data_IF_888151882490
#
_entry.id   IF_888151882490
#
_cell.length_a   1.000
_cell.length_b   1.000
_cell.length_c   1.000
_cell.angle_alpha   90.00
_cell.angle_beta   90.00
_cell.angle_gamma   90.00
#
_symmetry.space_group_name_H-M   'P 1'
#
loop_
_entity.id
_entity.type
_entity.pdbx_description
1 polymer ?
#
# COMPACT_ATOMS: atom_id res chain seq x y z
N UNK A 1 -26.70 -1.88 15.90
CA UNK A 1 -25.31 -0.54 16.16
C UNK A 1 -24.91 -0.36 14.78
N UNK A 2 -24.51 0.92 14.60
CA UNK A 2 -23.77 1.48 13.06
C UNK A 2 -22.35 1.24 13.42
N UNK A 3 -21.85 0.32 12.43
CA UNK A 3 -20.74 -0.25 12.21
C UNK A 3 -20.03 1.19 12.39
N UNK A 4 -18.11 1.37 12.39
CA UNK A 4 -17.82 2.52 12.72
C UNK A 4 -16.68 1.87 11.47
N UNK A 5 -16.27 2.95 10.80
CA UNK A 5 -15.29 3.11 9.92
C UNK A 5 -14.40 3.52 9.96
N UNK A 6 -13.04 3.42 9.92
CA UNK A 6 -11.68 4.48 9.51
C UNK A 6 -10.97 4.42 8.08
N UNK A 7 -11.28 5.53 7.76
CA UNK A 7 -10.67 5.86 6.30
C UNK A 7 -9.46 6.10 6.35
N UNK A 8 -8.49 5.64 6.01
CA UNK A 8 -7.29 6.24 5.95
C UNK A 8 -6.05 6.71 4.77
N UNK A 9 -6.13 7.69 4.79
CA UNK A 9 -5.76 8.71 4.05
C UNK A 9 -4.85 9.80 4.22
N UNK A 10 -4.12 10.06 3.04
CA UNK A 10 -3.13 10.94 3.30
C UNK A 10 -1.42 10.44 3.13
N UNK A 11 -1.07 10.16 4.03
CA UNK A 11 0.13 9.64 4.51
C UNK A 11 1.24 10.31 3.99
N UNK A 12 2.59 9.34 3.83
CA UNK A 12 4.32 10.21 3.56
C UNK A 12 4.41 10.14 1.58
N UNK A 13 3.58 9.35 0.81
CA UNK A 13 4.19 8.69 -0.09
C UNK A 13 4.07 10.31 -1.17
N UNK A 14 4.68 10.45 -2.40
CA UNK A 14 4.17 11.55 -3.30
C UNK A 14 2.79 11.72 -3.92
N UNK A 15 2.28 10.56 -3.74
CA UNK A 15 0.50 10.28 -4.17
C UNK A 15 -0.69 10.90 -2.89
N UNK A 16 -0.10 11.46 -1.49
CA UNK A 16 -0.57 11.96 -0.85
C UNK A 16 -2.05 12.70 -1.31
N UNK A 17 -1.78 13.79 -1.92
CA UNK A 17 -3.10 14.62 -2.54
C UNK A 17 -3.73 13.45 -3.13
N UNK A 18 -3.77 12.74 -3.97
CA UNK A 18 -4.64 11.38 -4.80
C UNK A 18 -5.11 11.25 -3.55
N UNK A 19 -4.92 10.31 -2.31
CA UNK A 19 -5.35 9.73 -1.35
C UNK A 19 -5.92 10.56 -0.03
N UNK A 20 -5.77 11.99 -0.27
CA UNK A 20 -6.88 12.87 0.44
C UNK A 20 -8.10 13.06 0.00
N UNK A 21 -8.16 13.07 -1.64
CA UNK A 21 -8.92 13.50 -2.22
C UNK A 21 -10.01 12.03 -2.67
N UNK A 22 -9.16 10.97 -2.63
CA UNK A 22 -10.11 9.46 -2.59
C UNK A 22 -10.06 9.41 -1.41
N UNK A 23 -9.70 9.77 -0.24
CA UNK A 23 -10.07 9.29 1.25
C UNK A 23 -11.58 10.18 1.58
N UNK A 24 -11.37 11.20 1.14
CA UNK A 24 -12.57 12.38 1.21
C UNK A 24 -13.45 11.86 0.77
N UNK A 25 -14.12 11.39 -0.60
CA UNK A 25 -14.59 11.10 -1.59
C UNK A 25 -15.25 10.24 -0.92
N UNK A 26 -15.02 9.03 -0.50
CA UNK A 26 -14.99 7.60 0.11
C UNK A 26 -15.81 7.70 1.45
N UNK A 27 -15.14 8.87 2.11
CA UNK A 27 -15.49 9.13 3.80
C UNK A 27 -16.99 9.63 3.89
N UNK A 28 -17.95 10.62 2.34
CA UNK A 28 -18.69 11.34 2.41
C UNK A 28 -19.93 9.79 2.14
N UNK A 29 -19.44 9.22 1.06
CA UNK A 29 -20.10 8.00 0.89
C UNK A 29 -20.44 6.98 1.19
N UNK A 30 -19.63 6.84 2.64
CA UNK A 30 -20.29 5.77 3.71
C UNK A 30 -20.75 6.66 4.75
N UNK A 31 -20.38 8.03 4.81
CA UNK A 31 -21.57 8.54 5.85
C UNK A 31 -23.02 8.60 4.97
N UNK A 32 -23.21 9.28 3.83
CA UNK A 32 -24.41 8.89 3.27
C UNK A 32 -25.12 7.76 3.42
N UNK A 33 -24.65 6.24 3.23
CA UNK A 33 -25.06 5.22 3.44
C UNK A 33 -25.33 4.88 5.01
N UNK A 34 -25.14 5.84 6.05
CA UNK A 34 -25.34 5.75 7.29
C UNK A 34 -24.18 4.97 8.47
N UNK A 35 -23.29 5.15 7.52
CA UNK A 35 -22.31 4.90 8.94
C UNK A 35 -21.30 5.33 9.96
N UNK A 36 -20.74 5.11 10.75
CA UNK A 36 -20.47 6.27 11.60
C UNK A 36 -18.75 5.99 10.93
N UNK A 37 -18.18 7.20 10.52
CA UNK A 37 -17.09 7.28 9.78
C UNK A 37 -15.77 8.14 10.78
N UNK A 38 -14.29 7.97 10.86
CA UNK A 38 -13.54 8.51 10.99
C UNK A 38 -12.39 8.91 9.78
N UNK A 39 -11.80 9.87 9.81
CA UNK A 39 -11.18 10.42 8.71
C UNK A 39 -9.64 10.41 9.32
N UNK A 40 -8.60 9.62 9.09
CA UNK A 40 -6.84 9.11 9.50
C UNK A 40 -6.44 9.61 8.35
N UNK A 41 -5.73 10.69 8.79
CA UNK A 41 -4.75 10.90 7.93
C UNK A 41 -3.44 10.35 8.33
N UNK A 42 -2.85 9.65 7.86
CA UNK A 42 -1.71 8.46 7.98
C UNK A 42 -0.57 8.98 8.80
N UNK A 43 -0.36 9.11 10.19
CA UNK A 43 0.68 9.24 10.90
C UNK A 43 1.59 8.24 11.00
N UNK A 44 2.85 8.71 11.78
CA UNK A 44 3.83 7.42 12.01
C UNK A 44 3.21 6.55 13.31
N UNK A 45 2.21 7.74 14.18
CA UNK A 45 1.56 7.35 15.19
C UNK A 45 0.13 6.14 14.99
N UNK A 46 0.40 6.17 13.55
CA UNK A 46 -1.57 5.53 13.22
C UNK A 46 -1.47 4.15 13.93
N UNK A 47 -0.76 3.02 14.58
CA UNK A 47 -1.27 2.17 15.06
C UNK A 47 -1.58 2.51 16.25
N UNK A 48 -1.17 3.28 17.37
CA UNK A 48 -1.63 4.28 18.37
C UNK A 48 -2.88 5.13 18.19
N UNK A 49 -3.17 5.87 17.33
CA UNK A 49 -4.07 6.10 16.64
C UNK A 49 -5.71 5.27 16.24
N UNK A 50 -5.34 4.15 15.75
CA UNK A 50 -6.20 2.64 15.55
C UNK A 50 -6.16 2.16 16.48
N UNK A 51 -5.44 2.02 17.93
CA UNK A 51 -6.01 1.09 18.64
C UNK A 51 -6.86 1.98 19.85
N UNK A 52 -6.42 3.29 20.51
CA UNK A 52 -7.47 4.17 20.61
C UNK A 52 -8.60 4.24 19.90
N UNK A 53 -8.80 3.81 18.75
CA UNK A 53 -9.81 4.49 17.50
C UNK A 53 -10.69 3.27 17.92
N UNK A 54 -10.34 2.11 17.84
CA UNK A 54 -10.72 0.59 18.10
C UNK A 54 -12.57 0.87 16.79
N UNK A 55 -11.68 0.92 15.18
CA UNK A 55 -12.82 1.44 14.76
C UNK A 55 -13.17 -0.54 13.61
N UNK A 56 -14.71 -0.48 13.95
CA UNK A 56 -15.04 -2.34 13.40
C UNK A 56 -14.29 -2.51 12.39
N UNK A 57 -13.67 -1.75 10.90
CA UNK A 57 -13.38 -2.20 10.01
C UNK A 57 -12.63 -0.78 9.48
N UNK A 58 -11.04 -0.92 8.49
CA UNK A 58 -10.58 -0.06 8.06
C UNK A 58 -10.64 0.13 6.54
N UNK A 59 -11.27 0.98 6.16
CA UNK A 59 -11.22 1.21 4.25
C UNK A 59 -9.96 1.89 3.91
N UNK A 60 -8.81 1.27 3.51
CA UNK A 60 -7.83 1.95 2.80
C UNK A 60 -7.57 3.01 1.84
N UNK A 61 -7.82 3.68 1.71
CA UNK A 61 -7.40 4.87 0.69
C UNK A 61 -5.97 5.31 0.47
N UNK A 62 -5.21 4.50 1.24
CA UNK A 62 -3.92 5.34 0.91
C UNK A 62 -3.63 4.90 -0.44
N UNK A 63 -2.34 5.63 -1.23
CA UNK A 63 -1.53 5.37 -2.32
C UNK A 63 -0.26 5.34 -2.84
N UNK A 64 -0.20 4.30 -3.46
CA UNK A 64 1.68 4.27 -3.30
C UNK A 64 2.49 3.75 -2.22
N UNK A 65 3.38 3.69 -1.96
CA UNK A 65 4.09 3.06 -0.76
C UNK A 65 3.58 3.49 0.24
N UNK A 66 3.77 2.68 1.23
CA UNK A 66 2.91 2.34 2.58
C UNK A 66 1.69 2.05 2.75
N UNK A 67 0.91 2.46 1.55
CA UNK A 67 -0.36 2.45 1.60
C UNK A 67 -0.51 0.70 0.72
N UNK A 68 -0.29 0.44 -0.78
CA UNK A 68 -0.35 -0.17 -1.12
C UNK A 68 0.63 -1.26 -1.42
N UNK A 69 1.84 -1.56 -0.30
CA UNK A 69 3.29 -2.29 -0.42
C UNK A 69 2.65 -3.72 0.20
N UNK A 70 1.99 -3.59 1.52
CA UNK A 70 1.50 -4.23 2.45
C UNK A 70 2.01 -3.29 3.80
N UNK A 71 2.51 -1.98 4.11
CA UNK A 71 2.97 -1.79 5.51
C UNK A 71 1.72 -1.56 6.26
N UNK A 72 0.86 -0.92 5.87
CA UNK A 72 -0.60 -0.60 6.43
C UNK A 72 -1.08 -1.76 7.03
N UNK A 73 -1.25 -2.62 5.72
CA UNK A 73 -1.65 -3.95 6.08
C UNK A 73 -1.03 -4.88 6.76
N UNK A 74 0.36 -4.76 7.77
CA UNK A 74 0.83 -5.54 8.54
C UNK A 74 0.32 -4.75 9.77
N UNK A 75 0.68 -3.46 9.90
CA UNK A 75 -0.39 -2.72 11.17
C UNK A 75 -1.60 -3.15 11.37
N UNK A 76 -2.47 -3.43 10.49
CA UNK A 76 -3.90 -3.82 10.63
C UNK A 76 -3.87 -5.14 10.82
N UNK A 77 -3.40 -6.29 10.35
CA UNK A 77 -3.16 -7.53 10.81
C UNK A 77 -2.62 -7.47 12.18
N UNK A 78 -1.96 -6.62 12.67
CA UNK A 78 -1.16 -6.74 14.15
C UNK A 78 -2.71 -6.14 15.06
N UNK A 79 -2.95 -5.25 14.66
CA UNK A 79 -4.36 -4.84 15.60
C UNK A 79 -5.75 -5.64 15.23
N UNK A 80 -5.69 -6.65 14.34
CA UNK A 80 -6.89 -7.48 14.22
C UNK A 80 -8.09 -6.68 13.73
N UNK A 81 -7.72 -5.56 13.08
CA UNK A 81 -8.50 -4.58 12.38
C UNK A 81 -9.15 -4.93 10.79
N UNK A 82 -10.02 -5.91 10.93
CA UNK A 82 -10.37 -5.80 9.39
C UNK A 82 -10.51 -4.99 7.94
N UNK A 83 -9.96 -4.75 6.98
CA UNK A 83 -9.67 -3.82 5.96
C UNK A 83 -10.03 -4.60 4.56
N UNK A 84 -10.13 -3.21 3.69
CA UNK A 84 -10.59 -3.08 2.16
C UNK A 84 -9.35 -3.41 1.64
N UNK A 85 -9.29 -3.96 0.42
CA UNK A 85 -8.16 -4.35 -0.95
C UNK A 85 -7.35 -6.06 0.06
N UNK A 86 -6.12 -5.79 -0.62
CA UNK A 86 -5.51 -6.83 -0.31
C UNK A 86 -4.52 -7.47 0.80
N UNK A 87 -4.29 -8.31 1.00
CA UNK A 87 -3.33 -8.57 2.44
C UNK A 87 -2.27 -8.39 2.37
N UNK A 88 -1.65 -8.39 3.32
CA UNK A 88 0.31 -7.99 3.03
C UNK A 88 0.88 -8.88 2.00
N UNK A 89 1.16 -9.94 1.93
CA UNK A 89 1.51 -10.46 1.14
C UNK A 89 1.22 -10.00 -0.56
N UNK A 90 0.67 -9.93 -0.71
CA UNK A 90 -0.18 -9.45 -2.00
C UNK A 90 -0.35 -8.51 -2.56
N UNK A 91 -0.51 -7.85 -1.34
CA UNK A 91 -0.10 -5.95 -1.82
C UNK A 91 1.63 -6.07 -2.09
N UNK A 92 2.74 -6.35 -0.99
CA UNK A 92 4.43 -6.41 -0.96
C UNK A 92 4.39 -6.60 -2.58
N UNK A 93 3.48 -8.02 -3.04
CA UNK A 93 4.49 -9.01 -4.63
C UNK A 93 3.98 -8.08 -5.58
N UNK A 94 2.42 -7.07 -5.74
CA UNK A 94 2.01 -6.64 -6.46
C UNK A 94 3.14 -5.00 -6.63
N UNK A 95 3.59 -4.61 -5.80
CA UNK A 95 4.10 -3.18 -5.63
C UNK A 95 5.76 -3.75 -6.49
N UNK A 96 6.11 -4.84 -6.42
CA UNK A 96 7.17 -4.85 -7.29
C UNK A 96 7.29 -5.53 -8.43
N UNK A 97 7.20 -5.20 -9.69
CA UNK A 97 6.92 -5.06 -10.47
C UNK A 97 7.70 -6.42 -11.85
N UNK A 98 9.11 -6.48 -10.82
CA UNK A 98 9.86 -7.61 -11.35
C UNK A 98 9.04 -8.93 -10.93
N UNK A 99 8.96 -9.29 -9.59
CA UNK A 99 8.21 -10.22 -8.82
C UNK A 99 7.19 -10.40 -9.12
N UNK A 100 6.39 -9.62 -9.35
CA UNK A 100 5.18 -9.51 -9.53
C UNK A 100 5.02 -10.70 -10.87
N UNK A 101 5.63 -10.09 -12.05
CA UNK A 101 5.47 -10.25 -13.40
C UNK A 101 6.49 -11.84 -13.51
N UNK A 102 7.90 -12.28 -12.38
CA UNK A 102 7.79 -13.32 -12.16
C UNK A 102 6.99 -14.59 -11.73
N UNK A 103 6.48 -14.39 -10.59
CA UNK A 103 4.62 -15.34 -10.15
C UNK A 103 3.89 -15.25 -11.30
N UNK A 104 3.50 -14.26 -11.84
CA UNK A 104 2.52 -14.65 -13.09
C UNK A 104 2.78 -14.95 -14.33
N UNK A 105 4.21 -14.98 -14.39
CA UNK A 105 4.23 -15.94 -15.76
C UNK A 105 5.00 -17.23 -15.19
N UNK A 106 5.34 -18.00 -14.17
CA UNK A 106 5.10 -18.99 -13.31
C UNK A 106 3.60 -19.74 -13.05
N UNK A 107 2.59 -18.59 -12.91
CA UNK A 107 1.29 -19.28 -13.26
C UNK A 107 0.89 -19.42 -14.77
N UNK A 108 1.32 -18.78 -15.42
CA UNK A 108 0.52 -19.02 -16.93
C UNK A 108 0.14 -18.03 -17.56
N UNK A 109 -0.09 -16.57 -16.83
CA UNK A 109 -0.57 -15.54 -17.14
C UNK A 109 0.75 -14.50 -17.98
N UNK A 110 0.10 -14.02 -19.11
CA UNK A 110 0.95 -13.69 -20.36
C UNK A 110 1.66 -12.56 -19.81
N UNK A 111 3.04 -11.82 -19.63
CA UNK A 111 3.34 -10.63 -18.90
C UNK A 111 4.64 -10.16 -20.06
N UNK A 112 4.55 -8.41 -20.23
CA UNK A 112 5.64 -8.34 -20.76
C UNK A 112 6.55 -8.45 -20.86
N UNK A 113 8.02 -8.64 -21.88
CA UNK A 113 8.84 -9.46 -22.20
C UNK A 113 9.63 -7.99 -21.40
N UNK A 114 10.92 -7.94 -20.20
CA UNK A 114 11.38 -6.50 -19.71
C UNK A 114 13.19 -7.38 -19.26
N UNK A 115 13.96 -6.53 -19.00
CA UNK A 115 15.02 -6.76 -17.78
C UNK A 115 15.09 -6.00 -16.68
N UNK A 116 15.56 -6.20 -15.83
CA UNK A 116 15.88 -5.29 -14.76
C UNK A 116 17.38 -5.35 -14.74
N UNK A 117 17.58 -3.93 -14.66
CA UNK A 117 18.64 -3.10 -14.49
C UNK A 117 19.54 -2.46 -13.33
N UNK A 118 20.39 -3.13 -12.63
CA UNK A 118 20.70 -2.41 -11.72
C UNK A 118 20.93 -0.72 -11.36
N UNK A 119 20.89 0.10 -10.88
CA UNK A 119 21.31 1.40 -10.81
C UNK A 119 23.11 1.62 -11.18
N UNK A 120 24.03 0.84 -10.44
CA UNK A 120 25.25 0.58 -10.91
C UNK A 120 25.60 0.09 -12.22
N UNK A 121 24.80 -1.04 -12.74
CA UNK A 121 25.05 -1.42 -14.37
C UNK A 121 24.03 -0.50 -15.14
N UNK A 122 23.98 0.66 -15.02
CA UNK A 122 23.16 1.43 -15.91
C UNK A 122 24.22 2.39 -16.50
N UNK A 123 25.48 2.77 -15.50
CA UNK A 123 26.36 3.64 -15.86
C UNK A 123 27.60 2.85 -16.81
N UNK A 124 27.30 1.33 -16.17
CA UNK A 124 28.99 1.41 -17.44
C UNK A 124 29.85 0.80 -16.73
N UNK A 125 29.81 1.14 -14.70
CA UNK A 125 31.16 0.59 -14.58
C UNK A 125 31.40 -0.70 -14.29
N UNK A 126 30.77 -1.26 -14.82
CA UNK A 126 30.76 -2.86 -14.34
C UNK A 126 31.71 -3.57 -15.52
N UNK A 127 32.82 -2.70 -16.10
CA UNK A 127 34.19 -2.97 -16.93
C UNK A 127 35.33 -2.59 -16.02
N UNK A 128 35.51 -1.92 -15.06
CA UNK A 128 36.68 -1.21 -14.06
C UNK A 128 36.84 -2.19 -13.41
N UNK A 129 36.50 -3.48 -12.66
CA UNK A 129 37.49 -3.88 -11.84
C UNK A 129 37.79 -5.52 -12.20
N UNK A 130 38.26 -5.73 -14.20
CA UNK A 130 39.07 -7.08 -14.26
C UNK A 130 40.01 -6.13 -15.19
N UNK A 131 40.69 -5.32 -14.49
CA UNK A 131 42.17 -5.14 -14.95
C UNK A 131 43.10 -4.76 -13.79
N UNK A 132 42.94 -5.64 -13.10
CA UNK A 132 44.24 -6.32 -12.48
C UNK A 132 43.99 -7.78 -11.90
N UNK A 133 45.18 -8.22 -13.04
CA UNK A 133 45.67 -9.22 -13.05
C UNK A 133 46.17 -9.51 -14.63
#
# INVERSE_FOLDING_TARGET
MTAHVAVLMGGFSCEREVSLRSGEASAKALESVGYRVTRVDVGRDVAEVLAKLAPDVAFNALHGRFGEDGAIQGVLEILRIPYTHSGVLASSLAMKKDVAKSVMAAAGVPVPRGRVVHRLEGVGLGRLETMNH
#
